data_IF_759242428048
#
_entry.id   IF_759242428048
#
_cell.length_a   1.000
_cell.length_b   1.000
_cell.length_c   1.000
_cell.angle_alpha   90.00
_cell.angle_beta   90.00
_cell.angle_gamma   90.00
#
_symmetry.space_group_name_H-M   'P 1'
#
loop_
_entity.id
_entity.type
_entity.pdbx_description
1 polymer ?
#
# COMPACT_ATOMS: atom_id res chain seq x y z
N UNK A 1 -7.02 1.72 3.92
CA UNK A 1 -5.87 1.31 4.57
C UNK A 1 -4.60 1.92 4.04
N UNK A 2 -3.99 3.33 3.95
CA UNK A 2 -3.02 3.95 3.54
C UNK A 2 -2.00 4.14 4.52
N UNK A 3 -1.14 3.20 4.44
CA UNK A 3 -0.09 3.08 5.48
C UNK A 3 0.67 4.85 5.41
N UNK A 4 1.43 5.16 6.75
CA UNK A 4 1.90 6.56 5.91
C UNK A 4 3.31 6.51 5.40
N UNK A 5 3.42 7.12 4.07
CA UNK A 5 4.51 6.61 3.01
C UNK A 5 6.17 6.08 4.01
N UNK A 6 6.62 7.04 4.83
CA UNK A 6 7.90 6.69 5.79
C UNK A 6 7.71 5.21 5.83
N UNK A 7 6.88 5.00 6.25
CA UNK A 7 6.74 3.21 6.93
C UNK A 7 7.04 2.71 5.76
N UNK A 8 6.61 2.72 4.72
CA UNK A 8 6.53 2.02 3.21
C UNK A 8 8.00 1.97 2.69
N UNK A 9 8.31 3.56 2.49
CA UNK A 9 9.93 3.67 2.46
C UNK A 9 11.10 3.12 3.30
N UNK A 10 10.86 2.59 4.15
CA UNK A 10 11.48 2.21 5.33
C UNK A 10 11.58 0.85 5.23
N UNK A 11 10.79 -0.07 5.05
CA UNK A 11 10.46 -1.56 4.34
C UNK A 11 11.58 -1.01 2.70
N UNK A 12 11.37 -0.46 1.64
CA UNK A 12 12.01 -0.23 0.67
C UNK A 12 13.19 -0.64 0.86
N UNK A 13 13.98 0.79 1.85
CA UNK A 13 15.56 0.84 2.47
C UNK A 13 15.41 -0.21 2.81
N UNK A 14 15.02 -1.25 4.31
CA UNK A 14 15.41 -2.15 4.53
C UNK A 14 15.61 -3.44 2.97
N UNK A 15 14.56 -3.86 2.39
CA UNK A 15 14.86 -4.33 1.19
C UNK A 15 16.11 -4.03 0.22
N UNK A 16 16.50 -2.91 0.20
CA UNK A 16 17.69 -2.48 -0.65
C UNK A 16 18.70 -2.51 -0.32
N UNK A 17 18.44 -2.40 1.03
CA UNK A 17 19.97 -3.20 2.10
C UNK A 17 20.14 -4.53 2.03
N UNK A 18 19.29 -5.73 1.59
CA UNK A 18 18.96 -6.72 1.75
C UNK A 18 19.89 -6.91 -0.01
N UNK A 19 19.16 -6.80 -1.08
CA UNK A 19 19.75 -6.64 -2.05
C UNK A 19 21.23 -6.14 -2.39
N UNK A 20 21.45 -4.93 -1.83
CA UNK A 20 22.95 -4.31 -2.51
C UNK A 20 23.66 -4.71 -0.82
N UNK A 21 23.04 -5.18 0.14
CA UNK A 21 23.85 -5.40 1.35
C UNK A 21 25.03 -5.65 1.30
N UNK A 22 26.01 -6.06 2.59
CA UNK A 22 27.43 -6.15 3.12
C UNK A 22 27.58 -7.63 2.61
N UNK A 23 28.54 -7.51 1.51
CA UNK A 23 29.30 -8.67 1.57
C UNK A 23 30.78 -8.31 2.30
N UNK A 24 30.70 -9.68 3.11
CA UNK A 24 31.94 -9.17 3.95
C UNK A 24 32.67 -8.07 4.48
N UNK A 25 31.87 -7.30 5.25
CA UNK A 25 31.87 -6.11 5.64
C UNK A 25 32.04 -5.04 5.59
N UNK A 26 32.30 -4.73 4.09
CA UNK A 26 32.37 -3.70 3.39
C UNK A 26 30.98 -3.16 2.87
N UNK A 27 30.63 -1.45 3.35
CA UNK A 27 29.39 -1.59 2.23
C UNK A 27 29.41 -1.52 0.76
N UNK A 28 28.19 -2.11 0.76
CA UNK A 28 27.84 -2.42 -0.74
C UNK A 28 27.60 -1.04 -1.63
N UNK A 29 27.42 -0.89 -2.33
CA UNK A 29 27.11 0.27 -2.99
C UNK A 29 25.37 -0.38 -3.65
N UNK A 30 24.60 0.82 -3.56
CA UNK A 30 23.37 0.65 -4.31
C UNK A 30 23.83 1.04 -5.66
N UNK A 31 23.45 0.65 -6.56
CA UNK A 31 24.11 0.74 -7.85
C UNK A 31 22.40 1.31 -9.08
N UNK A 32 21.55 0.57 -8.51
CA UNK A 32 20.28 1.47 -8.87
C UNK A 32 19.35 1.52 -8.03
N UNK A 33 18.33 2.38 -8.44
CA UNK A 33 17.36 2.76 -7.41
C UNK A 33 16.57 1.99 -7.15
N UNK A 34 15.56 1.28 -6.09
CA UNK A 34 14.50 0.42 -5.40
C UNK A 34 13.46 0.12 -6.44
N UNK A 35 12.73 1.48 -6.91
CA UNK A 35 11.72 1.41 -7.58
C UNK A 35 11.83 1.13 -9.13
N UNK A 36 13.24 1.28 -9.67
CA UNK A 36 13.51 0.52 -10.87
C UNK A 36 13.77 -0.83 -10.67
N UNK A 37 14.38 -1.25 -9.75
CA UNK A 37 14.01 -2.50 -9.80
C UNK A 37 12.90 -3.46 -9.63
N UNK A 38 11.50 -2.75 -9.27
CA UNK A 38 10.37 -3.10 -9.15
C UNK A 38 10.20 -3.02 -10.61
N UNK A 39 10.51 -2.40 -11.56
CA UNK A 39 9.79 -2.27 -13.16
C UNK A 39 10.12 -3.72 -14.05
N UNK A 40 9.16 -4.04 -14.75
CA UNK A 40 8.89 -5.85 -15.31
C UNK A 40 10.40 -5.44 -15.96
N UNK A 41 10.64 -6.84 -15.97
CA UNK A 41 11.86 -7.61 -16.58
C UNK A 41 12.09 -7.13 -18.07
N UNK A 42 10.84 -6.86 -18.97
CA UNK A 42 10.79 -6.04 -20.24
C UNK A 42 10.80 -4.88 -20.45
N UNK A 43 11.22 -4.36 -19.13
CA UNK A 43 11.17 -2.76 -19.19
C UNK A 43 12.73 -2.57 -18.18
N UNK A 44 13.52 -3.67 -18.41
CA UNK A 44 14.84 -3.52 -17.42
C UNK A 44 14.92 -3.64 -16.35
N UNK A 45 13.73 -3.91 -15.23
CA UNK A 45 13.75 -4.24 -14.01
C UNK A 45 13.98 -5.68 -13.87
N UNK A 46 13.74 -5.75 -12.39
CA UNK A 46 13.94 -6.89 -11.76
C UNK A 46 12.62 -7.86 -11.47
N UNK A 47 11.57 -7.17 -11.76
CA UNK A 47 10.14 -7.62 -11.41
C UNK A 47 9.87 -7.50 -9.89
N UNK A 48 10.54 -7.03 -9.25
CA UNK A 48 9.93 -7.06 -7.73
C UNK A 48 8.96 -5.93 -7.57
N UNK A 49 7.57 -6.48 -6.91
CA UNK A 49 6.58 -5.87 -6.76
C UNK A 49 6.57 -4.59 -5.51
N UNK A 50 6.56 -3.13 -6.22
CA UNK A 50 6.30 -2.03 -5.16
C UNK A 50 5.64 -2.45 -4.28
N UNK A 51 5.95 -1.65 -3.07
CA UNK A 51 4.77 -2.10 -1.58
C UNK A 51 3.74 -0.75 -1.83
N UNK A 52 4.10 -0.33 -2.68
CA UNK A 52 2.87 1.17 -3.08
C UNK A 52 1.72 0.46 -3.91
N UNK A 53 2.20 -0.53 -4.91
CA UNK A 53 1.59 -0.69 -5.75
C UNK A 53 0.78 -2.27 -5.54
N UNK A 54 1.14 -2.94 -4.48
CA UNK A 54 0.55 -3.99 -3.38
C UNK A 54 -0.38 -3.05 -2.72
N UNK A 55 -0.21 -2.01 -2.13
CA UNK A 55 -0.93 -1.63 -1.04
C UNK A 55 -2.15 -0.78 -2.30
N UNK A 56 -2.23 -0.20 -3.11
CA UNK A 56 -2.70 0.19 -3.92
C UNK A 56 -3.77 -0.81 -4.04
N UNK A 57 -3.43 -1.88 -4.74
CA UNK A 57 -4.22 -3.34 -4.96
C UNK A 57 -5.11 -3.79 -3.66
N UNK A 58 -4.26 -3.96 -3.15
CA UNK A 58 -5.03 -4.01 -1.79
C UNK A 58 -6.15 -3.21 -1.36
N UNK A 59 -5.97 -1.89 -1.17
CA UNK A 59 -6.79 -0.90 -0.75
C UNK A 59 -8.34 -1.11 -1.81
N UNK A 60 -7.81 -1.43 -2.93
CA UNK A 60 -8.97 -1.65 -4.42
C UNK A 60 -9.91 -2.62 -3.60
N UNK A 61 -9.40 -3.68 -3.67
CA UNK A 61 -10.08 -5.07 -3.23
C UNK A 61 -10.43 -4.70 -2.12
N UNK A 62 -9.70 -3.70 -0.88
CA UNK A 62 -10.52 -3.64 0.36
C UNK A 62 -12.18 -2.77 0.16
N UNK A 63 -11.86 -2.14 -0.59
CA UNK A 63 -13.24 -0.93 -1.03
C UNK A 63 -14.22 -2.00 -1.81
N UNK A 64 -13.37 -2.93 -2.57
CA UNK A 64 -14.58 -3.83 -3.65
C UNK A 64 -15.20 -4.65 -2.60
N UNK A 65 -14.60 -4.82 -1.40
CA UNK A 65 -15.83 -5.99 -0.67
C UNK A 65 -16.26 -5.19 0.28
N UNK A 66 -15.97 -3.89 0.78
CA UNK A 66 -17.05 -3.46 1.17
C UNK A 66 -18.05 -3.24 0.49
N UNK A 67 -18.19 -3.17 -0.75
CA UNK A 67 -18.92 -2.82 -1.45
C UNK A 67 -20.21 -3.94 -1.93
N UNK A 68 -19.39 -5.07 -1.80
CA UNK A 68 -20.19 -6.39 -2.66
C UNK A 68 -20.59 -7.16 -1.25
N UNK A 69 -19.42 -6.91 -0.34
CA UNK A 69 -20.03 -7.95 1.07
C UNK A 69 -20.69 -7.41 2.03
N UNK A 70 -22.36 -8.00 1.64
CA UNK A 70 -23.52 -7.41 2.12
C UNK A 70 -22.92 -8.16 3.98
N UNK A 71 -22.47 -8.89 4.42
CA UNK A 71 -22.84 -9.72 5.58
C UNK A 71 -20.68 -10.03 5.93
N UNK A 72 -20.43 -9.28 5.84
CA UNK A 72 -18.90 -8.78 6.77
C UNK A 72 -19.18 -8.23 7.21
N UNK A 73 -18.44 -8.56 8.81
CA UNK A 73 -18.71 -7.80 10.12
C UNK A 73 -18.14 -6.41 9.87
N UNK A 74 -16.85 -6.35 9.16
CA UNK A 74 -16.27 -5.13 9.08
C UNK A 74 -16.59 -4.16 8.35
N UNK A 75 -17.16 -4.88 6.86
CA UNK A 75 -18.27 -3.68 5.91
C UNK A 75 -19.32 -2.93 6.30
N UNK A 76 -20.36 -3.69 7.45
CA UNK A 76 -20.84 -3.12 8.45
C UNK A 76 -20.46 -2.01 9.57
N UNK A 77 -19.78 -2.22 10.22
CA UNK A 77 -18.66 -1.51 10.91
C UNK A 77 -18.47 -0.21 10.32
N UNK A 78 -17.66 -0.37 8.85
CA UNK A 78 -17.62 0.95 8.64
C UNK A 78 -18.45 1.52 7.57
N UNK A 79 -19.54 1.00 7.42
CA UNK A 79 -20.79 1.66 6.99
C UNK A 79 -21.60 2.12 7.75
N UNK A 80 -21.67 1.89 9.05
CA UNK A 80 -22.17 2.70 9.95
C UNK A 80 -21.79 3.79 10.92
N UNK A 81 -20.16 3.50 10.77
CA UNK A 81 -19.16 4.12 11.37
C UNK A 81 -19.19 5.61 10.53
N UNK A 82 -19.57 5.48 8.88
CA UNK A 82 -18.84 6.44 8.13
C UNK A 82 -19.96 7.02 6.73
N UNK A 83 -20.48 6.35 6.60
CA UNK A 83 -21.73 6.37 5.51
C UNK A 83 -23.10 6.76 5.99
N UNK A 84 -23.28 6.73 7.38
CA UNK A 84 -24.64 7.14 7.75
C UNK A 84 -26.20 7.74 6.93
N UNK A 85 -26.18 7.05 6.28
CA UNK A 85 -27.31 7.01 5.04
C UNK A 85 -26.65 7.45 4.19
N UNK A 86 -25.83 7.88 3.86
CA UNK A 86 -25.63 8.63 2.50
C UNK A 86 -24.39 7.76 1.72
N UNK A 87 -24.42 7.26 0.32
CA UNK A 87 -23.74 6.61 -0.43
C UNK A 87 -22.18 6.93 -0.31
N UNK A 88 -21.51 5.98 -0.04
CA UNK A 88 -19.61 5.49 0.17
C UNK A 88 -19.09 6.95 -0.60
N UNK A 89 -19.44 6.79 -1.53
CA UNK A 89 -18.69 7.81 -2.46
C UNK A 89 -18.88 9.15 -1.55
N UNK A 90 -20.39 9.69 -1.41
CA UNK A 90 -20.81 11.27 -1.24
C UNK A 90 -20.38 11.61 0.31
N UNK A 91 -20.22 10.52 1.37
CA UNK A 91 -20.28 9.85 2.57
C UNK A 91 -18.59 10.91 3.09
N UNK A 92 -18.85 12.27 3.17
CA UNK A 92 -17.53 13.51 3.79
C UNK A 92 -17.28 12.92 5.02
N UNK A 93 -15.50 12.38 5.13
CA UNK A 93 -15.25 12.08 6.17
C UNK A 93 -14.70 13.01 7.56
N UNK A 94 -16.00 13.72 8.10
CA UNK A 94 -15.43 14.44 9.00
C UNK A 94 -15.09 13.93 10.17
N UNK A 95 -13.68 14.43 10.56
CA UNK A 95 -13.35 13.24 11.69
C UNK A 95 -12.91 11.71 11.16
N UNK A 96 -12.86 11.72 9.94
CA UNK A 96 -12.73 10.46 9.25
C UNK A 96 -11.48 9.52 9.25
N UNK A 97 -10.79 8.42 9.78
CA UNK A 97 -9.83 7.61 9.87
C UNK A 97 -9.03 7.88 8.45
N UNK A 98 -7.48 7.80 8.49
CA UNK A 98 -6.65 7.49 7.37
C UNK A 98 -7.19 6.29 6.44
N UNK A 99 -7.49 5.58 7.19
CA UNK A 99 -7.98 4.36 6.19
C UNK A 99 -9.76 4.87 5.29
N UNK A 100 -10.52 5.88 5.75
CA UNK A 100 -11.92 6.25 5.50
C UNK A 100 -11.27 7.43 4.26
N UNK A 101 -10.20 8.17 4.89
CA UNK A 101 -10.21 9.53 4.00
C UNK A 101 -9.55 8.42 2.57
N UNK A 102 -10.13 8.82 1.28
CA UNK A 102 -9.56 8.87 0.17
C UNK A 102 -8.27 9.37 -0.61
#
# INVERSE_FOLDING_TARGET
MNPPKGVVDQIHKILAKFVWGHIRGVKGKHWVAWDSLCLPKDEGGLGFRSLHDVLDALFAKLWWVFRTSTNSLWSEFIWNKYCKKWHPIMAQGIGASHVWKK
#
